data_IF_601235168139
#
_entry.id   IF_601235168139
#
_cell.length_a   1.000
_cell.length_b   1.000
_cell.length_c   1.000
_cell.angle_alpha   90.00
_cell.angle_beta   90.00
_cell.angle_gamma   90.00
#
_symmetry.space_group_name_H-M   'P 1'
#
loop_
_entity.id
_entity.type
_entity.pdbx_description
1 polymer ?
#
# COMPACT_ATOMS: atom_id res chain seq x y z
N UNK A 1 16.79 -11.80 -19.42
CA UNK A 1 15.23 -11.75 -18.84
C UNK A 1 14.31 -10.78 -19.76
N UNK A 2 13.05 -11.57 -20.39
CA UNK A 2 12.29 -10.19 -20.66
C UNK A 2 12.00 -9.49 -19.32
N UNK A 3 11.04 -8.28 -19.08
CA UNK A 3 10.90 -8.00 -17.37
C UNK A 3 9.02 -8.50 -17.94
N UNK A 4 8.82 -8.81 -17.23
CA UNK A 4 7.28 -9.13 -16.90
C UNK A 4 6.66 -8.03 -16.71
N UNK A 5 5.68 -7.62 -17.93
CA UNK A 5 5.29 -6.57 -18.42
C UNK A 5 3.78 -6.31 -17.24
N UNK A 6 3.76 -5.10 -16.66
CA UNK A 6 3.22 -4.39 -15.65
C UNK A 6 2.01 -5.28 -16.01
N UNK A 7 1.19 -5.95 -14.77
CA UNK A 7 -0.51 -5.93 -15.41
C UNK A 7 -1.05 -4.78 -15.53
N UNK A 8 -2.17 -5.17 -16.18
CA UNK A 8 -3.30 -4.30 -16.64
C UNK A 8 -4.94 -4.68 -15.95
N UNK A 9 -5.45 -3.79 -15.81
CA UNK A 9 -7.04 -4.21 -15.55
C UNK A 9 -7.69 -5.12 -16.59
N UNK A 10 -8.85 -5.53 -16.53
CA UNK A 10 -9.83 -6.44 -17.67
C UNK A 10 -10.13 -5.28 -18.16
N UNK A 11 -10.28 -4.99 -19.21
CA UNK A 11 -11.14 -4.41 -20.32
C UNK A 11 -12.67 -4.28 -19.92
N UNK A 12 -13.23 -5.33 -19.44
CA UNK A 12 -14.68 -5.31 -19.20
C UNK A 12 -14.96 -4.73 -17.42
N UNK A 13 -13.92 -4.30 -16.91
CA UNK A 13 -13.66 -3.57 -15.90
C UNK A 13 -14.57 -2.00 -16.62
N UNK A 14 -14.25 -1.31 -17.86
CA UNK A 14 -14.75 -0.34 -18.47
C UNK A 14 -16.11 -0.22 -18.67
N UNK A 15 -16.49 -1.37 -19.43
CA UNK A 15 -17.75 -1.36 -20.12
C UNK A 15 -18.66 -0.41 -19.34
N UNK A 16 -19.28 0.31 -20.44
CA UNK A 16 -20.47 1.58 -19.59
C UNK A 16 -21.75 0.40 -19.63
N UNK A 17 -21.97 -0.44 -19.95
CA UNK A 17 -22.71 -2.04 -19.29
C UNK A 17 -22.45 -2.68 -18.30
N UNK A 18 -21.18 -2.72 -17.81
CA UNK A 18 -20.75 -3.05 -16.53
C UNK A 18 -20.95 -2.29 -15.06
N UNK A 19 -22.61 -2.45 -14.90
CA UNK A 19 -22.55 -1.59 -13.86
C UNK A 19 -22.86 -2.25 -12.27
N UNK A 20 -22.54 -3.03 -11.97
CA UNK A 20 -22.45 -4.19 -10.99
C UNK A 20 -21.08 -4.93 -10.39
N UNK A 21 -20.35 -4.99 -11.59
CA UNK A 21 -19.80 -5.75 -11.14
C UNK A 21 -17.74 -4.51 -11.43
N UNK A 22 -17.81 -3.68 -11.12
CA UNK A 22 -16.88 -2.49 -10.26
C UNK A 22 -15.68 -3.27 -9.63
N UNK A 23 -15.32 -3.97 -9.46
CA UNK A 23 -14.22 -4.71 -8.65
C UNK A 23 -14.09 -6.22 -9.38
N UNK A 24 -12.83 -6.55 -9.15
CA UNK A 24 -12.25 -7.74 -10.04
C UNK A 24 -10.98 -7.94 -9.06
N UNK A 25 -10.62 -9.60 -8.86
CA UNK A 25 -9.09 -9.54 -9.14
C UNK A 25 -8.17 -9.03 -9.50
N UNK A 26 -7.27 -8.52 -9.13
CA UNK A 26 -6.16 -8.38 -9.91
C UNK A 26 -5.18 -9.29 -10.32
N UNK A 27 -5.46 -10.06 -11.11
CA UNK A 27 -4.58 -11.41 -11.51
C UNK A 27 -3.14 -10.87 -11.89
N UNK A 28 -2.39 -10.88 -11.67
CA UNK A 28 -0.98 -11.41 -11.99
C UNK A 28 -0.46 -9.98 -11.55
N UNK A 29 -1.02 -9.01 -10.40
CA UNK A 29 -0.14 -8.54 -9.20
C UNK A 29 0.21 -9.00 -8.42
N UNK A 30 0.17 -10.10 -7.71
CA UNK A 30 1.01 -10.99 -6.90
C UNK A 30 2.16 -11.22 -7.34
N UNK A 31 2.13 -11.69 -8.73
CA UNK A 31 3.50 -11.77 -9.13
C UNK A 31 4.43 -11.05 -10.15
N UNK A 32 3.39 -10.27 -10.30
CA UNK A 32 4.45 -9.07 -10.49
C UNK A 32 5.29 -7.96 -9.51
N UNK A 33 4.71 -7.87 -8.00
CA UNK A 33 4.66 -7.76 -6.74
C UNK A 33 6.42 -8.56 -6.36
N UNK A 34 6.27 -9.99 -6.67
CA UNK A 34 7.25 -10.99 -5.83
C UNK A 34 8.54 -10.86 -7.12
N UNK A 35 8.04 -10.88 -8.42
CA UNK A 35 9.02 -10.88 -9.76
C UNK A 35 9.98 -9.46 -9.37
N UNK A 36 9.29 -8.61 -8.78
CA UNK A 36 9.47 -7.17 -9.75
C UNK A 36 10.31 -6.38 -8.17
N UNK A 37 10.03 -6.58 -6.61
CA UNK A 37 10.32 -5.97 -5.49
C UNK A 37 10.49 -6.68 -4.59
N UNK A 38 10.15 -7.78 -3.98
CA UNK A 38 10.17 -8.69 -3.18
C UNK A 38 11.34 -10.12 -3.31
N UNK A 39 11.39 -10.97 -4.41
CA UNK A 39 12.30 -12.25 -4.35
C UNK A 39 13.99 -11.13 -4.54
N UNK A 40 14.47 -12.03 -4.17
CA UNK A 40 15.79 -12.25 -4.13
C UNK A 40 15.91 -11.69 -5.69
N UNK A 41 17.35 -10.89 -5.99
CA UNK A 41 17.54 -10.37 -7.72
C UNK A 41 16.60 -9.89 -8.33
N UNK A 42 15.62 -9.34 -7.80
CA UNK A 42 14.38 -8.60 -8.32
C UNK A 42 15.09 -7.38 -8.61
N UNK A 43 14.58 -7.14 -10.03
CA UNK A 43 15.14 -5.36 -10.46
C UNK A 43 14.99 -4.35 -9.80
N UNK A 44 14.25 -4.15 -8.59
CA UNK A 44 13.75 -3.18 -8.12
C UNK A 44 13.85 -3.90 -6.35
N UNK A 45 13.84 -4.64 -6.18
CA UNK A 45 14.43 -4.96 -5.12
C UNK A 45 14.07 -4.43 -3.55
N UNK A 46 13.34 -3.91 -2.39
CA UNK A 46 13.32 -3.29 -1.72
C UNK A 46 13.66 -4.08 -0.59
N UNK A 47 15.12 -3.57 0.19
CA UNK A 47 15.10 -4.56 1.47
C UNK A 47 14.42 -4.45 2.93
N UNK A 48 13.28 -3.54 2.49
CA UNK A 48 12.12 -2.57 3.43
C UNK A 48 10.82 -3.27 3.31
N UNK A 49 10.64 -4.48 2.31
CA UNK A 49 9.54 -5.37 1.81
C UNK A 49 9.83 -6.81 2.40
N UNK A 50 10.96 -7.35 3.10
CA UNK A 50 11.01 -8.39 3.26
C UNK A 50 10.77 -9.26 4.30
N UNK A 51 10.03 -8.67 4.85
CA UNK A 51 8.99 -9.08 5.97
C UNK A 51 7.58 -9.57 5.23
N UNK A 52 7.37 -8.70 3.64
CA UNK A 52 6.15 -9.34 2.61
C UNK A 52 6.48 -11.06 2.32
N UNK A 53 7.76 -11.74 1.90
CA UNK A 53 8.23 -12.63 1.19
C UNK A 53 7.12 -13.93 2.72
N UNK A 54 6.71 -14.21 1.21
CA UNK A 54 5.24 -15.21 1.92
C UNK A 54 4.52 -14.63 2.52
N UNK A 55 4.19 -13.26 2.56
CA UNK A 55 2.95 -12.59 3.44
C UNK A 55 1.72 -13.05 2.27
N UNK A 56 0.65 -13.17 3.11
CA UNK A 56 -0.74 -13.56 2.39
C UNK A 56 -1.50 -11.70 1.91
N UNK A 57 -1.51 -11.40 0.86
CA UNK A 57 -1.22 -10.57 0.16
C UNK A 57 -1.78 -10.94 -1.05
N UNK A 58 -3.76 -10.73 -0.96
CA UNK A 58 -4.57 -10.25 -2.36
C UNK A 58 -4.70 -8.75 -2.58
N UNK A 59 -4.99 -8.33 -3.72
CA UNK A 59 -5.07 -7.67 -4.99
C UNK A 59 -6.30 -7.42 -5.59
N UNK A 60 -7.12 -6.64 -5.12
CA UNK A 60 -8.48 -5.94 -6.71
C UNK A 60 -8.01 -5.06 -7.61
N UNK A 61 -8.78 -4.96 -8.45
CA UNK A 61 -9.31 -3.47 -9.60
C UNK A 61 -10.39 -3.01 -8.92
N UNK A 62 -10.07 -1.75 -8.80
CA UNK A 62 -11.25 -1.00 -8.35
C UNK A 62 -11.76 0.23 -9.80
N UNK A 63 -12.96 -0.15 -10.68
CA UNK A 63 -13.58 0.87 -11.49
C UNK A 63 -14.75 1.97 -10.55
N UNK A 64 -14.66 1.90 -9.33
CA UNK A 64 -15.61 2.66 -9.09
C UNK A 64 -14.36 3.64 -8.29
N UNK A 65 -14.87 4.82 -8.33
CA UNK A 65 -14.02 5.83 -7.68
C UNK A 65 -14.08 5.69 -6.15
N UNK A 66 -13.07 6.14 -5.31
CA UNK A 66 -12.95 6.32 -3.95
C UNK A 66 -12.44 7.34 -3.67
N UNK A 67 -13.43 8.14 -2.89
CA UNK A 67 -13.33 9.84 -2.63
C UNK A 67 -12.91 10.14 -0.94
N UNK A 68 -11.97 10.69 -0.22
CA UNK A 68 -11.80 10.83 0.85
C UNK A 68 -11.13 12.15 0.99
N UNK A 69 -11.92 12.95 2.00
CA UNK A 69 -11.68 14.02 2.87
C UNK A 69 -11.45 14.45 1.48
N UNK A 70 -12.30 14.69 0.33
CA UNK A 70 -12.62 15.90 -1.51
C UNK A 70 -11.17 15.24 -1.94
N UNK A 71 -10.31 14.08 -1.64
CA UNK A 71 -9.74 13.72 -2.61
C UNK A 71 -9.30 12.02 -3.42
N UNK A 72 -9.25 12.24 -4.27
CA UNK A 72 -9.74 10.44 -5.12
C UNK A 72 -8.31 9.97 -4.40
N UNK A 73 -8.65 8.46 -3.96
CA UNK A 73 -7.68 7.58 -3.45
C UNK A 73 -7.80 6.80 -4.66
N UNK A 74 -6.51 6.65 -5.20
CA UNK A 74 -5.86 5.69 -6.01
C UNK A 74 -5.34 4.56 -5.82
N UNK A 75 -4.80 3.79 -4.25
CA UNK A 75 -4.57 3.02 -3.85
C UNK A 75 -5.13 2.82 -2.51
N UNK A 76 -5.99 1.29 -1.62
CA UNK A 76 -5.77 1.24 -0.33
C UNK A 76 -5.37 0.17 0.19
N UNK A 77 -4.58 -0.29 1.00
CA UNK A 77 -4.10 -1.20 1.99
C UNK A 77 -5.07 -1.62 2.96
N UNK A 78 -5.78 -2.57 3.03
CA UNK A 78 -6.31 -3.13 4.34
C UNK A 78 -5.73 -4.44 5.19
N UNK A 79 -5.82 -4.39 6.17
CA UNK A 79 -5.88 -5.77 7.15
C UNK A 79 -7.49 -6.84 7.27
N UNK A 80 -7.67 -7.47 6.22
CA UNK A 80 -9.40 -7.55 6.15
C UNK A 80 -9.49 -8.39 7.01
N UNK A 81 -11.08 -7.52 7.67
CA UNK A 81 -11.28 -7.68 8.90
C UNK A 81 -12.92 -7.48 8.31
N UNK A 82 -13.66 -8.52 8.61
CA UNK A 82 -15.56 -8.88 8.39
C UNK A 82 -15.83 -8.72 9.61
N UNK A 83 -16.44 -6.95 9.73
CA UNK A 83 -16.62 -6.70 11.05
C UNK A 83 -18.27 -6.89 11.01
N UNK A 84 -18.96 -8.06 10.87
CA UNK A 84 -20.31 -8.04 10.26
C UNK A 84 -20.69 -9.75 10.91
N UNK A 85 -21.96 -9.61 11.42
CA UNK A 85 -22.61 -11.03 11.72
C UNK A 85 -23.35 -11.82 10.80
N UNK A 86 -23.63 -12.61 11.48
CA UNK A 86 -24.74 -13.76 10.35
C UNK A 86 -24.48 -13.93 8.96
N UNK A 87 -25.49 -13.46 8.36
CA UNK A 87 -25.32 -13.58 7.10
C UNK A 87 -24.43 -12.35 6.23
N UNK A 88 -24.64 -11.11 7.30
CA UNK A 88 -23.72 -9.89 6.33
C UNK A 88 -22.42 -10.64 6.53
N UNK A 89 -21.93 -11.25 6.96
CA UNK A 89 -20.43 -12.19 7.27
C UNK A 89 -20.25 -13.22 6.38
N UNK A 90 -21.52 -13.89 6.21
CA UNK A 90 -20.94 -14.90 5.16
C UNK A 90 -21.20 -14.86 3.49
N UNK A 91 -21.67 -13.41 3.34
CA UNK A 91 -21.60 -12.79 1.97
C UNK A 91 -20.23 -12.18 1.73
N UNK A 92 -20.23 -11.63 2.87
CA UNK A 92 -18.41 -11.39 2.21
C UNK A 92 -17.33 -11.86 2.55
N UNK A 93 -17.39 -13.15 3.55
CA UNK A 93 -16.55 -14.07 3.22
C UNK A 93 -17.05 -15.14 1.97
N UNK A 94 -17.80 -15.43 1.21
CA UNK A 94 -18.65 -16.40 0.21
C UNK A 94 -17.35 -15.14 -0.87
N UNK A 95 -17.60 -13.90 -0.78
CA UNK A 95 -17.25 -12.81 -1.78
C UNK A 95 -15.62 -12.94 -2.31
N UNK A 96 -14.81 -13.24 -0.92
CA UNK A 96 -13.89 -13.35 -0.87
C UNK A 96 -13.09 -14.58 -1.56
N UNK A 97 -14.12 -15.76 -0.82
CA UNK A 97 -13.74 -17.26 -1.61
C UNK A 97 -14.11 -17.61 -3.47
N UNK A 98 -15.15 -16.52 -3.94
CA UNK A 98 -14.92 -16.57 -4.98
C UNK A 98 -13.98 -15.55 -5.58
N UNK A 99 -13.23 -14.74 -5.09
CA UNK A 99 -12.16 -14.13 -5.54
C UNK A 99 -10.90 -15.01 -5.71
N UNK A 100 -10.61 -15.61 -4.50
CA UNK A 100 -9.17 -15.99 -4.47
C UNK A 100 -8.77 -17.14 -3.28
N UNK A 101 -10.41 -18.03 -3.16
CA UNK A 101 -10.53 -19.48 -2.95
C UNK A 101 -9.65 -19.55 -1.67
N UNK A 102 -9.89 -18.11 -0.96
CA UNK A 102 -9.52 -17.99 0.72
C UNK A 102 -10.14 -16.99 1.03
N UNK A 103 -9.87 -16.30 2.15
CA UNK A 103 -10.23 -15.05 2.91
C UNK A 103 -8.67 -14.93 3.15
N UNK A 104 -8.48 -13.84 2.17
CA UNK A 104 -6.78 -13.00 2.55
C UNK A 104 -6.77 -12.54 4.20
N UNK A 105 -5.44 -12.42 4.41
CA UNK A 105 -4.99 -11.49 5.31
C UNK A 105 -4.84 -10.15 5.07
N UNK A 106 -4.26 -9.37 4.09
CA UNK A 106 -3.88 -8.46 3.65
C UNK A 106 -5.10 -8.14 1.85
N UNK A 107 -5.33 -7.22 1.66
CA UNK A 107 -6.26 -6.43 0.64
C UNK A 107 -5.80 -5.56 0.20
N UNK A 108 -4.75 -5.72 -1.38
CA UNK A 108 -4.79 -4.00 -1.48
C UNK A 108 -5.67 -4.36 -2.67
N UNK A 109 -6.38 -2.84 -3.02
CA UNK A 109 -7.19 -2.77 -4.06
C UNK A 109 -6.82 -1.00 -4.59
N UNK A 110 -6.59 -1.05 -6.05
CA UNK A 110 -6.36 -0.29 -7.29
C UNK A 110 -7.30 0.01 -7.96
N UNK A 111 -6.80 1.42 -7.79
CA UNK A 111 -7.68 2.04 -9.25
C UNK A 111 -7.34 1.99 -10.45
N UNK A 112 -8.70 1.24 -11.21
CA UNK A 112 -8.50 0.34 -12.28
C UNK A 112 -8.17 1.56 -13.29
N UNK A 113 -8.65 2.51 -13.44
CA UNK A 113 -8.86 4.01 -14.09
C UNK A 113 -7.33 4.59 -14.23
N UNK A 114 -6.75 4.68 -12.74
CA UNK A 114 -5.66 5.27 -12.59
C UNK A 114 -4.43 4.43 -13.20
N UNK A 115 -4.66 3.27 -13.27
CA UNK A 115 -3.74 2.19 -13.13
C UNK A 115 -3.14 2.19 -14.90
N UNK A 116 -4.32 2.89 -15.61
CA UNK A 116 -4.50 2.62 -17.45
C UNK A 116 -3.78 4.28 -17.63
N UNK A 117 -3.85 5.26 -16.57
CA UNK A 117 -3.47 6.70 -16.70
C UNK A 117 -1.67 7.25 -16.77
N UNK A 118 -1.55 6.22 -15.33
CA UNK A 118 -0.42 6.19 -14.76
C UNK A 118 0.77 5.63 -16.02
N UNK A 119 2.01 5.90 -15.86
CA UNK A 119 3.34 5.53 -15.75
C UNK A 119 3.69 4.89 -15.12
N UNK A 120 5.02 3.56 -15.54
CA UNK A 120 5.88 2.71 -15.28
C UNK A 120 5.90 3.09 -14.00
N UNK A 121 6.55 4.60 -13.54
CA UNK A 121 7.53 5.03 -12.33
C UNK A 121 6.24 5.37 -11.15
N UNK A 122 5.23 5.96 -11.55
CA UNK A 122 4.24 6.43 -10.95
C UNK A 122 3.59 4.82 -10.58
N UNK A 123 3.37 4.11 -11.86
CA UNK A 123 2.75 2.74 -10.25
C UNK A 123 3.82 1.44 -9.75
N UNK A 124 4.78 1.60 -9.78
CA UNK A 124 5.60 1.14 -8.98
C UNK A 124 5.71 2.06 -7.25
N UNK A 125 5.43 3.23 -7.64
CA UNK A 125 5.80 4.40 -6.79
C UNK A 125 3.97 3.89 -5.60
N UNK A 126 3.28 3.46 -6.36
CA UNK A 126 1.69 3.16 -5.76
C UNK A 126 1.86 2.10 -4.92
N UNK A 127 2.23 0.80 -5.80
CA UNK A 127 2.60 -0.12 -5.50
C UNK A 127 3.27 -0.69 -4.39
N UNK A 128 4.45 0.17 -4.56
CA UNK A 128 5.27 0.10 -2.80
C UNK A 128 4.97 1.18 -1.62
N UNK A 129 4.03 2.06 -2.08
CA UNK A 129 3.72 2.69 -0.83
C UNK A 129 2.45 2.19 -0.41
N UNK A 130 1.34 1.24 -1.07
CA UNK A 130 0.66 0.22 -0.51
C UNK A 130 1.14 -0.93 0.32
N UNK A 131 2.31 -1.32 -0.47
CA UNK A 131 3.06 -2.22 0.68
C UNK A 131 3.98 -1.53 1.79
N UNK A 132 3.79 -1.11 1.96
CA UNK A 132 4.47 0.07 2.90
C UNK A 132 3.80 0.19 3.90
N UNK A 133 2.25 0.08 3.94
CA UNK A 133 1.25 0.02 5.07
C UNK A 133 1.48 -1.20 5.48
N UNK A 134 1.93 -2.68 5.19
CA UNK A 134 1.88 -4.04 5.49
C UNK A 134 3.65 -3.72 6.66
N UNK A 135 3.72 -3.88 7.65
CA UNK A 135 4.89 -3.70 8.35
C UNK A 135 4.78 -4.89 9.81
N UNK A 136 5.77 -5.77 9.75
CA UNK A 136 6.01 -6.59 10.85
C UNK A 136 6.01 -5.52 12.07
N UNK A 137 5.58 -6.04 13.20
CA UNK A 137 4.91 -5.71 14.14
C UNK A 137 6.27 -5.76 15.36
N UNK A 138 6.83 -5.24 16.32
CA UNK A 138 7.45 -4.95 17.12
C UNK A 138 7.26 -6.02 18.48
N UNK A 139 7.66 -6.27 18.91
CA UNK A 139 7.15 -7.05 20.13
C UNK A 139 7.86 -6.43 21.66
N UNK A 140 7.79 -6.69 22.38
CA UNK A 140 7.41 -5.75 23.62
C UNK A 140 8.54 -5.13 23.89
N UNK A 141 9.92 -5.74 23.68
CA UNK A 141 11.49 -4.94 23.66
C UNK A 141 11.89 -4.27 22.43
N UNK A 142 10.41 -4.30 21.34
CA UNK A 142 11.19 -3.51 20.21
C UNK A 142 11.44 -4.42 18.63
N UNK A 143 12.01 -5.55 19.17
CA UNK A 143 12.45 -6.62 18.47
C UNK A 143 11.62 -6.81 17.64
N UNK A 144 11.23 -7.35 16.11
CA UNK A 144 10.86 -7.56 14.87
C UNK A 144 9.86 -9.28 15.83
N UNK A 145 8.55 -8.94 16.02
CA UNK A 145 7.79 -9.83 16.53
C UNK A 145 7.42 -10.52 14.97
N UNK A 146 7.17 -12.53 15.61
CA UNK A 146 7.14 -13.77 14.88
C UNK A 146 5.55 -14.08 15.26
N UNK A 147 5.19 -14.92 14.63
CA UNK A 147 4.27 -15.85 15.10
C UNK A 147 4.51 -17.04 15.46
N UNK A 148 3.74 -17.66 16.37
CA UNK A 148 4.52 -19.44 16.83
C UNK A 148 4.99 -20.24 15.90
N UNK A 149 4.28 -19.88 14.80
CA UNK A 149 4.69 -20.58 12.95
C UNK A 149 5.90 -20.73 13.08
N UNK A 150 6.73 -19.49 13.59
CA UNK A 150 7.77 -18.71 12.99
C UNK A 150 8.05 -17.19 12.15
N UNK A 151 6.67 -17.04 11.46
CA UNK A 151 6.62 -15.97 10.45
C UNK A 151 6.42 -14.77 11.13
N UNK A 152 6.40 -13.69 10.14
CA UNK A 152 6.83 -12.27 10.32
C UNK A 152 5.01 -11.97 10.96
N UNK A 153 5.06 -11.26 11.96
CA UNK A 153 3.82 -10.99 12.67
C UNK A 153 3.31 -9.57 12.20
N UNK A 154 2.51 -9.73 10.91
CA UNK A 154 2.29 -8.84 10.21
C UNK A 154 0.74 -7.36 10.82
N UNK A 155 0.74 -6.20 10.60
CA UNK A 155 0.01 -5.69 10.74
C UNK A 155 0.07 -4.10 9.78
N UNK A 156 -1.23 -3.29 9.70
CA UNK A 156 -1.09 -2.00 9.43
C UNK A 156 -0.70 -0.85 10.08
N UNK A 157 0.58 -0.35 9.66
CA UNK A 157 1.36 1.25 9.97
C UNK A 157 0.28 2.05 9.25
N UNK A 158 -0.09 2.77 10.05
CA UNK A 158 -0.86 4.37 9.26
C UNK A 158 0.08 4.89 8.43
N UNK A 159 -0.53 5.78 8.14
CA UNK A 159 0.46 6.69 7.26
C UNK A 159 1.13 7.58 8.00
N UNK A 160 2.32 7.37 8.36
CA UNK A 160 3.19 7.75 8.87
C UNK A 160 4.50 8.13 8.18
N UNK A 161 5.81 9.34 9.09
CA UNK A 161 6.25 10.05 7.84
C UNK A 161 7.42 9.04 6.97
N UNK A 162 7.94 7.92 8.09
CA UNK A 162 8.51 6.92 7.53
C UNK A 162 8.40 6.00 6.06
N UNK A 163 6.98 5.87 6.14
CA UNK A 163 6.64 5.57 4.64
C UNK A 163 6.96 6.54 3.48
N UNK A 164 6.43 7.89 4.13
CA UNK A 164 6.80 8.75 2.74
C UNK A 164 8.58 8.58 2.45
N UNK A 165 9.28 8.79 3.44
CA UNK A 165 10.41 8.85 3.17
C UNK A 165 11.41 7.72 2.13
N UNK A 166 10.95 6.55 2.13
CA UNK A 166 11.36 5.47 1.47
C UNK A 166 10.43 5.48 0.35
N UNK A 167 9.74 6.12 0.00
CA UNK A 167 9.07 6.88 -1.43
C UNK A 167 9.11 7.59 -2.27
N UNK A 168 9.74 8.12 -1.38
CA UNK A 168 10.60 9.84 -1.51
C UNK A 168 12.03 9.56 -1.93
N UNK A 169 12.48 8.55 -1.38
CA UNK A 169 14.08 8.06 -1.55
C UNK A 169 14.72 7.26 -3.38
N UNK A 170 13.14 6.92 -3.29
CA UNK A 170 12.62 5.82 -4.40
C UNK A 170 12.68 6.32 -5.60
N UNK A 171 11.73 7.17 -5.34
CA UNK A 171 10.52 7.66 -6.83
C UNK A 171 10.40 9.54 -6.44
N UNK A 172 11.17 10.05 -5.74
CA UNK A 172 11.55 11.40 -5.47
C UNK A 172 10.08 12.38 -4.59
N UNK A 173 10.24 13.22 -4.85
CA UNK A 173 9.44 13.93 -4.35
C UNK A 173 7.88 14.60 -4.78
N UNK A 174 7.79 13.89 -6.60
CA UNK A 174 7.11 13.99 -7.27
C UNK A 174 7.18 15.27 -7.91
N UNK A 175 5.62 15.97 -7.64
CA UNK A 175 5.74 17.60 -8.81
C UNK A 175 6.35 18.38 -7.48
N UNK A 176 7.05 19.31 -8.66
CA UNK A 176 7.69 20.42 -8.05
C UNK A 176 7.50 21.46 -6.92
N UNK A 177 5.85 21.70 -7.31
CA UNK A 177 4.67 22.55 -6.80
C UNK A 177 3.92 21.39 -6.05
N UNK A 178 4.03 20.35 -6.03
CA UNK A 178 2.99 19.39 -4.83
C UNK A 178 3.28 19.50 -3.26
N UNK A 179 2.57 19.05 -2.65
CA UNK A 179 2.76 19.49 -0.84
C UNK A 179 4.57 19.08 -0.18
N UNK A 180 4.92 17.50 -1.18
CA UNK A 180 5.81 17.06 -0.23
C UNK A 180 7.29 17.96 -0.96
N UNK A 181 7.09 18.89 -2.25
CA UNK A 181 8.28 19.43 -2.67
C UNK A 181 7.96 20.63 -1.52
N UNK A 182 7.38 21.07 -1.29
CA UNK A 182 6.83 22.04 -0.67
C UNK A 182 7.84 22.46 0.97
N UNK A 183 6.66 21.09 1.33
CA UNK A 183 7.44 20.51 2.42
C UNK A 183 9.15 20.67 2.46
N UNK A 184 10.10 20.10 1.61
CA UNK A 184 11.25 20.05 1.64
C UNK A 184 11.76 21.20 1.42
N UNK A 185 11.45 22.06 0.69
CA UNK A 185 11.33 24.05 0.40
C UNK A 185 11.43 24.40 1.93
N UNK A 186 10.52 24.32 2.62
CA UNK A 186 9.92 24.94 3.74
C UNK A 186 10.96 24.38 4.69
N UNK A 187 11.55 23.30 5.09
CA UNK A 187 12.48 22.38 5.91
C UNK A 187 13.72 23.46 5.43
N UNK A 188 14.42 23.06 4.28
CA UNK A 188 15.86 24.04 3.66
C UNK A 188 15.55 25.37 4.22
N UNK A 189 14.67 26.31 4.24
CA UNK A 189 14.42 27.55 4.64
C UNK A 189 14.65 27.94 5.58
N UNK A 190 14.81 27.02 6.49
CA UNK A 190 14.52 27.15 7.98
C UNK A 190 13.47 28.06 8.33
N UNK A 191 13.28 27.41 9.85
CA UNK A 191 11.98 28.42 10.79
C UNK A 191 11.93 30.04 10.66
N UNK A 192 10.84 30.57 10.11
CA UNK A 192 10.20 31.94 10.10
C UNK A 192 10.59 32.12 11.71
N UNK A 193 10.23 31.50 12.63
CA UNK A 193 9.95 31.83 14.07
C UNK A 193 10.82 31.60 15.22
N UNK A 194 11.43 30.04 15.23
CA UNK A 194 11.82 29.21 16.30
C UNK A 194 12.49 27.93 15.95
N UNK A 195 13.53 27.23 16.21
CA UNK A 195 14.08 26.07 15.75
C UNK A 195 13.17 25.08 17.19
N UNK A 196 11.97 25.30 17.31
CA UNK A 196 10.98 24.16 18.16
C UNK A 196 11.09 23.20 17.28
N UNK A 197 11.56 21.87 17.91
CA UNK A 197 11.10 20.26 17.83
C UNK A 197 9.73 19.91 17.61
N UNK A 198 9.63 19.91 15.69
CA UNK A 198 8.42 19.41 15.39
C UNK A 198 7.87 18.50 16.57
N UNK A 199 9.30 17.50 16.66
CA UNK A 199 8.73 15.83 17.52
C UNK A 199 7.76 16.15 18.76
N UNK A 200 8.25 17.64 19.19
CA UNK A 200 7.65 18.15 20.00
C UNK A 200 6.04 18.13 20.36
N UNK A 201 5.93 18.92 18.94
CA UNK A 201 4.57 19.56 18.99
C UNK A 201 3.59 18.54 17.98
N UNK A 202 4.32 17.49 17.45
CA UNK A 202 3.74 16.16 17.05
C UNK A 202 3.11 15.13 17.68
N UNK A 203 4.09 14.91 19.15
CA UNK A 203 3.62 13.89 20.31
C UNK A 203 3.74 12.89 19.87
N UNK A 204 3.39 12.08 18.58
CA UNK A 204 3.43 10.94 17.91
C UNK A 204 5.08 10.47 17.46
N UNK A 205 5.89 11.41 17.36
CA UNK A 205 7.61 11.36 17.14
C UNK A 205 8.12 11.62 18.22
N UNK A 206 7.97 11.94 19.39
CA UNK A 206 8.54 11.74 20.74
C UNK A 206 8.56 10.31 21.34
N UNK A 207 7.85 9.45 20.51
CA UNK A 207 7.57 7.94 20.98
C UNK A 207 8.77 6.87 20.59
N UNK A 208 9.50 7.58 19.86
CA UNK A 208 10.70 6.57 19.15
C UNK A 208 12.00 7.60 19.67
N UNK A 209 12.29 8.19 20.46
CA UNK A 209 13.32 9.40 20.88
C UNK A 209 13.43 9.18 21.83
N UNK A 210 12.74 7.90 22.95
CA UNK A 210 13.39 7.79 24.26
C UNK A 210 14.72 6.48 24.19
#
# INVERSE_FOLDING_TARGET
MARAPRPAPPDGLFDGSNWFRFLAPADGVSEWVNETLLRDGAPLRNPDHAHLIDADVAYLWAAVENVRQMRRVVGQCEEVAIRAGGWQRARQEQQYLEWFGRVPAFLITLDAHYARECNDLQWCALIEHELMHIAQKADEFGAPAFTRDGFPKLGIRAHDVEEFVGIVERYGVGDRDGPIAKMVRAANAGPTISSVSIARACGTCMLRSA
#
